data_IF_049881034166
#
_entry.id   IF_049881034166
#
_cell.length_a   1.000
_cell.length_b   1.000
_cell.length_c   1.000
_cell.angle_alpha   90.00
_cell.angle_beta   90.00
_cell.angle_gamma   90.00
#
_symmetry.space_group_name_H-M   'P 1'
#
loop_
_entity.id
_entity.type
_entity.pdbx_description
1 polymer ?
#
# COMPACT_ATOMS: atom_id res chain seq x y z
N UNK A 1 16.28 55.89 -23.28
CA UNK A 1 17.20 54.95 -22.15
C UNK A 1 16.33 54.36 -21.24
N UNK A 2 15.20 54.76 -21.26
CA UNK A 2 14.45 54.58 -19.68
C UNK A 2 13.77 53.25 -19.76
N UNK A 3 13.16 52.79 -20.97
CA UNK A 3 12.83 52.04 -21.44
C UNK A 3 13.22 50.24 -21.36
N UNK A 4 14.36 49.71 -21.40
CA UNK A 4 15.40 48.89 -21.43
C UNK A 4 15.38 48.55 -19.99
N UNK A 5 15.30 48.96 -18.73
CA UNK A 5 15.30 49.23 -17.10
C UNK A 5 14.19 48.63 -17.13
N UNK A 6 13.37 48.88 -17.72
CA UNK A 6 11.88 48.34 -17.35
C UNK A 6 11.71 46.92 -17.73
N UNK A 7 11.88 46.95 -18.79
CA UNK A 7 11.97 45.24 -19.42
C UNK A 7 12.82 44.50 -18.29
N UNK A 8 13.96 44.69 -18.38
CA UNK A 8 15.23 43.93 -17.16
C UNK A 8 14.72 43.41 -16.06
N UNK A 9 13.84 44.25 -15.57
CA UNK A 9 13.06 44.31 -14.29
C UNK A 9 11.98 43.24 -14.00
N UNK A 10 11.06 43.13 -15.35
CA UNK A 10 10.47 42.33 -15.40
C UNK A 10 11.03 40.74 -15.33
N UNK A 11 11.79 40.67 -16.25
CA UNK A 11 12.73 39.32 -16.49
C UNK A 11 12.93 38.88 -15.46
N UNK A 12 13.41 39.15 -14.24
CA UNK A 12 13.65 39.24 -12.92
C UNK A 12 13.07 38.52 -12.10
N UNK A 13 11.88 38.88 -12.08
CA UNK A 13 10.60 38.77 -11.09
C UNK A 13 10.04 37.74 -11.41
N UNK A 14 9.88 37.02 -12.82
CA UNK A 14 10.07 35.67 -13.48
C UNK A 14 10.42 34.53 -13.32
N UNK A 15 12.14 35.04 -13.23
CA UNK A 15 12.82 33.45 -12.66
C UNK A 15 12.69 33.36 -10.77
N UNK A 16 11.80 34.79 -10.06
CA UNK A 16 11.63 34.33 -8.87
C UNK A 16 11.09 33.59 -8.39
N UNK A 17 9.97 33.29 -9.07
CA UNK A 17 8.59 32.35 -9.00
C UNK A 17 9.22 31.07 -9.33
N UNK A 18 10.32 30.58 -9.71
CA UNK A 18 10.85 29.41 -10.43
C UNK A 18 11.16 28.88 -9.54
N UNK A 19 11.73 28.92 -8.17
CA UNK A 19 11.76 27.58 -6.50
C UNK A 19 10.63 27.18 -6.78
N UNK A 20 11.21 26.03 -7.96
CA UNK A 20 10.28 24.50 -7.63
C UNK A 20 10.67 24.27 -6.63
N UNK A 21 9.64 24.50 -5.12
CA UNK A 21 9.60 23.35 -4.11
C UNK A 21 9.23 22.29 -4.72
N UNK A 22 9.50 21.22 -4.26
CA UNK A 22 8.78 19.63 -4.39
C UNK A 22 7.59 19.85 -3.67
N UNK A 23 6.33 19.53 -4.43
CA UNK A 23 4.65 19.39 -3.90
C UNK A 23 4.79 18.63 -3.67
N UNK A 24 5.36 17.82 -4.28
CA UNK A 24 5.46 16.12 -3.51
C UNK A 24 6.55 15.58 -2.18
N UNK A 25 4.96 15.44 -0.79
CA UNK A 25 6.14 14.95 0.34
C UNK A 25 7.41 13.92 -0.21
N UNK A 26 7.83 13.90 0.91
CA UNK A 26 8.73 12.88 0.71
C UNK A 26 8.19 11.50 1.23
N UNK A 27 8.72 10.59 0.17
CA UNK A 27 7.72 8.90 0.22
C UNK A 27 8.61 8.24 1.96
N UNK A 28 7.52 8.09 2.71
CA UNK A 28 8.13 7.63 4.02
C UNK A 28 8.08 5.95 4.48
N UNK A 29 9.28 5.40 5.22
CA UNK A 29 9.45 4.20 5.81
C UNK A 29 8.48 3.69 5.99
N UNK A 30 7.82 2.38 5.88
CA UNK A 30 6.45 1.97 6.71
C UNK A 30 6.92 1.13 7.58
N UNK A 31 6.91 0.66 8.73
CA UNK A 31 7.22 -0.11 9.69
C UNK A 31 6.04 -1.60 10.12
N UNK A 32 4.67 -1.62 9.62
CA UNK A 32 4.08 -2.56 10.45
C UNK A 32 2.59 -2.69 9.64
N UNK A 33 2.01 -3.72 9.79
CA UNK A 33 0.75 -4.36 8.78
C UNK A 33 0.13 -4.80 10.19
N UNK A 34 -1.65 -4.66 10.32
CA UNK A 34 -2.26 -5.69 11.01
C UNK A 34 -2.99 -6.39 10.05
N UNK A 35 -3.21 -7.64 10.12
CA UNK A 35 -4.42 -8.65 9.68
C UNK A 35 -5.17 -9.44 10.75
N UNK A 36 -6.70 -8.64 10.43
CA UNK A 36 -7.42 -9.81 11.37
C UNK A 36 -8.15 -10.56 10.31
N UNK A 37 -8.64 -12.07 11.06
CA UNK A 37 -8.66 -13.17 10.97
C UNK A 37 -10.14 -14.24 11.31
N UNK A 38 -11.09 -14.03 10.43
CA UNK A 38 -12.17 -14.96 11.37
C UNK A 38 -12.25 -16.48 11.25
N UNK A 39 -11.62 -16.72 10.58
CA UNK A 39 -11.70 -18.48 10.12
C UNK A 39 -10.20 -18.64 9.35
N UNK A 40 -9.30 -19.51 9.79
CA UNK A 40 -8.05 -20.41 9.28
C UNK A 40 -8.25 -21.65 9.71
N UNK A 41 -7.88 -22.49 8.38
CA UNK A 41 -8.06 -24.02 8.09
C UNK A 41 -6.42 -24.88 7.95
N UNK A 42 -5.48 -23.41 7.70
CA UNK A 42 -4.06 -24.35 7.29
C UNK A 42 -3.26 -23.25 6.25
N UNK A 43 -2.91 -22.45 6.12
CA UNK A 43 -2.57 -21.71 5.10
C UNK A 43 -0.77 -21.99 4.86
N UNK A 44 -0.17 -23.00 4.08
CA UNK A 44 1.10 -22.97 3.36
C UNK A 44 2.13 -21.96 3.16
N UNK A 45 1.39 -20.91 3.07
CA UNK A 45 2.27 -19.73 2.52
C UNK A 45 1.40 -18.52 2.34
N UNK A 46 1.26 -17.48 2.82
CA UNK A 46 0.88 -16.22 2.83
C UNK A 46 1.98 -15.00 2.79
N UNK A 47 1.26 -14.40 1.05
CA UNK A 47 2.36 -13.24 0.83
C UNK A 47 1.37 -12.16 0.83
N UNK A 48 1.98 -10.37 0.94
CA UNK A 48 1.31 -9.51 0.70
C UNK A 48 1.96 -8.57 -0.06
N UNK A 49 1.66 -7.97 -1.07
CA UNK A 49 1.90 -6.80 -2.66
C UNK A 49 0.79 -5.74 -1.65
N UNK A 50 1.60 -3.78 -1.42
CA UNK A 50 0.91 -3.42 -1.12
C UNK A 50 1.77 -1.68 -1.58
N UNK A 51 1.02 -0.77 -1.67
CA UNK A 51 1.14 0.25 -2.57
C UNK A 51 0.75 1.57 -2.55
N UNK A 52 1.37 2.64 -3.30
CA UNK A 52 0.50 4.16 -3.24
C UNK A 52 0.35 4.19 -5.04
N UNK A 53 0.06 5.81 -5.45
CA UNK A 53 -1.02 5.94 -6.27
C UNK A 53 0.48 6.46 -6.87
N UNK A 54 2.17 6.11 -6.70
CA UNK A 54 2.76 6.17 -7.63
C UNK A 54 3.61 5.57 -8.12
N UNK A 55 3.36 3.97 -7.71
CA UNK A 55 4.14 2.93 -8.10
C UNK A 55 5.20 2.85 -7.22
N UNK A 56 4.97 2.93 -5.49
CA UNK A 56 6.08 2.47 -4.81
C UNK A 56 5.36 1.38 -4.65
N UNK A 57 5.62 -0.08 -4.85
CA UNK A 57 5.22 -1.36 -3.80
C UNK A 57 6.23 -1.63 -2.78
N UNK A 58 5.52 -2.21 -2.02
CA UNK A 58 6.11 -3.26 -0.84
C UNK A 58 6.09 -4.59 -0.91
N UNK A 59 6.56 -5.69 -0.96
CA UNK A 59 6.58 -6.62 -1.52
C UNK A 59 7.11 -7.37 0.01
N UNK A 60 6.11 -8.29 0.45
CA UNK A 60 6.79 -9.34 1.46
C UNK A 60 6.39 -11.14 0.86
N UNK A 61 7.35 -11.97 0.41
CA UNK A 61 6.43 -12.93 0.07
C UNK A 61 6.11 -13.78 1.00
N UNK A 62 6.55 -13.95 1.83
CA UNK A 62 6.63 -14.81 2.73
C UNK A 62 6.21 -13.69 4.55
N UNK A 63 4.61 -14.29 4.80
CA UNK A 63 4.64 -13.39 6.54
C UNK A 63 3.89 -14.47 7.29
N UNK A 64 3.84 -15.45 6.58
CA UNK A 64 3.65 -16.76 7.77
C UNK A 64 4.67 -17.07 8.17
N UNK A 65 5.25 -17.15 9.50
CA UNK A 65 6.03 -18.12 10.14
C UNK A 65 5.76 -19.72 10.51
N UNK A 66 6.39 -20.73 9.86
CA UNK A 66 5.75 -21.80 10.15
C UNK A 66 5.86 -22.34 11.59
N UNK A 67 6.55 -21.98 12.16
CA UNK A 67 6.78 -21.97 13.67
C UNK A 67 6.02 -21.82 14.66
N UNK A 68 5.59 -19.99 13.69
CA UNK A 68 4.42 -19.47 14.98
C UNK A 68 3.02 -20.33 14.53
N UNK A 69 2.60 -20.06 15.44
CA UNK A 69 0.78 -20.38 14.82
C UNK A 69 0.42 -18.91 14.50
N UNK A 70 0.70 -18.25 13.30
CA UNK A 70 -0.43 -17.22 13.16
C UNK A 70 -1.18 -17.55 12.01
N UNK A 71 -1.48 -16.53 11.59
CA UNK A 71 -3.45 -16.14 11.29
C UNK A 71 -3.85 -17.35 11.63
N UNK A 72 -4.22 -18.23 13.15
CA UNK A 72 -5.22 -18.45 13.78
C UNK A 72 -6.86 -18.34 13.43
N UNK A 73 -7.62 -18.81 13.73
CA UNK A 73 -9.16 -18.56 13.48
C UNK A 73 -9.52 -16.95 14.83
N UNK A 74 -10.31 -16.11 14.41
CA UNK A 74 -10.31 -15.34 15.53
C UNK A 74 -9.12 -14.46 15.97
N UNK A 75 -8.46 -14.25 15.17
CA UNK A 75 -7.01 -13.89 15.15
C UNK A 75 -6.40 -12.28 14.84
N UNK A 76 -5.42 -11.54 15.82
CA UNK A 76 -4.82 -10.39 14.75
C UNK A 76 -3.46 -10.64 14.78
N UNK A 77 -3.41 -10.68 13.64
CA UNK A 77 -1.64 -10.43 13.79
C UNK A 77 -1.05 -9.32 13.39
N UNK A 78 -0.10 -8.45 13.85
CA UNK A 78 1.03 -7.46 13.51
C UNK A 78 2.52 -7.98 13.17
N UNK A 79 2.51 -8.20 11.79
CA UNK A 79 4.11 -7.30 11.24
C UNK A 79 5.21 -6.45 11.24
N UNK A 80 6.06 -6.44 11.11
CA UNK A 80 6.82 -5.52 10.75
C UNK A 80 7.45 -5.68 8.84
N UNK A 81 6.92 -5.38 8.12
CA UNK A 81 7.82 -5.31 7.09
C UNK A 81 8.76 -4.16 6.56
N UNK A 82 9.93 -4.50 5.95
CA UNK A 82 10.65 -3.52 5.80
C UNK A 82 10.41 -3.24 4.14
N UNK A 83 10.45 -2.18 3.56
CA UNK A 83 10.23 -1.80 1.92
C UNK A 83 10.90 -0.52 1.79
N UNK A 84 10.60 -0.29 0.51
CA UNK A 84 10.62 1.28 0.01
C UNK A 84 9.63 2.38 0.58
N UNK A 85 10.47 3.08 0.83
CA UNK A 85 9.10 4.16 1.27
C UNK A 85 8.08 4.69 0.29
N UNK A 86 7.01 4.64 0.88
CA UNK A 86 5.43 4.92 0.27
C UNK A 86 5.21 6.38 0.87
N UNK A 87 4.16 6.82 -0.21
CA UNK A 87 3.04 7.94 0.16
C UNK A 87 2.05 7.01 1.00
N UNK A 88 0.70 7.40 0.60
CA UNK A 88 -0.59 7.29 1.14
C UNK A 88 -0.73 5.78 0.18
N UNK A 89 -1.02 4.69 1.19
CA UNK A 89 -1.44 3.36 0.37
C UNK A 89 -2.74 3.59 -0.05
N UNK A 90 -3.23 3.06 -1.58
CA UNK A 90 -3.94 2.80 -1.72
C UNK A 90 -4.76 1.92 -2.47
N UNK A 91 -3.36 0.47 -2.16
CA UNK A 91 -3.65 -0.79 -2.79
C UNK A 91 -3.12 -1.85 -1.96
N UNK A 92 -3.61 -3.12 -1.93
CA UNK A 92 -3.17 -4.25 -1.38
C UNK A 92 -3.63 -5.49 -1.80
N UNK A 93 -2.64 -6.29 -1.96
CA UNK A 93 -2.89 -7.57 -2.17
C UNK A 93 -2.71 -8.82 -1.80
N UNK A 94 -3.44 -10.00 -0.98
CA UNK A 94 -2.86 -10.49 -0.69
C UNK A 94 -3.23 -11.98 -1.67
N UNK A 95 -1.84 -13.11 -1.18
CA UNK A 95 -1.55 -13.95 -1.78
C UNK A 95 -1.74 -15.43 -0.80
N UNK A 96 -2.66 -16.67 -0.99
CA UNK A 96 -2.23 -17.64 -0.41
C UNK A 96 -1.71 -18.65 -1.12
N UNK A 97 -1.05 -19.74 -0.66
CA UNK A 97 -0.89 -21.19 -1.30
C UNK A 97 -0.98 -22.32 -0.06
N UNK A 98 -2.18 -23.54 -0.44
CA UNK A 98 -2.25 -24.49 0.04
C UNK A 98 -3.48 -24.81 0.33
N UNK A 99 -3.77 -25.81 0.96
CA UNK A 99 -5.07 -26.69 0.88
C UNK A 99 -6.19 -26.16 1.55
N UNK A 100 -6.01 -25.57 2.83
CA UNK A 100 -7.10 -25.26 2.95
C UNK A 100 -7.43 -23.79 3.09
N UNK A 101 -8.48 -22.93 3.39
CA UNK A 101 -9.10 -21.83 3.97
C UNK A 101 -8.83 -21.25 4.85
N UNK A 102 -8.42 -19.76 3.91
CA UNK A 102 -7.88 -18.41 5.16
C UNK A 102 -8.90 -17.38 4.27
N UNK A 103 -9.94 -17.56 6.01
CA UNK A 103 -10.67 -15.65 5.95
C UNK A 103 -9.92 -14.76 6.58
N UNK A 104 -9.62 -13.73 5.61
CA UNK A 104 -9.87 -12.31 6.25
C UNK A 104 -10.82 -11.46 6.69
N UNK A 105 -11.08 -10.97 7.56
CA UNK A 105 -11.83 -9.75 7.72
C UNK A 105 -11.22 -8.43 7.17
N UNK A 106 -10.35 -8.06 8.13
CA UNK A 106 -9.56 -6.70 7.63
C UNK A 106 -8.02 -7.02 7.55
N UNK A 107 -7.18 -6.04 6.36
CA UNK A 107 -6.45 -5.35 6.40
C UNK A 107 -5.70 -4.12 6.81
N UNK A 108 -4.95 -4.05 7.99
CA UNK A 108 -4.94 -2.26 8.23
C UNK A 108 -3.04 -1.89 7.71
N UNK A 109 -3.08 -1.37 7.40
CA UNK A 109 -1.59 -0.73 6.39
C UNK A 109 -0.70 0.63 7.13
N UNK A 110 0.07 0.45 8.28
CA UNK A 110 0.22 2.34 8.73
C UNK A 110 2.05 2.17 8.55
N UNK A 111 1.96 3.42 8.55
CA UNK A 111 3.34 4.10 8.53
C UNK A 111 3.54 4.96 9.65
N UNK A 112 4.96 5.23 9.68
CA UNK A 112 5.17 6.36 10.86
C UNK A 112 4.34 7.66 10.64
N UNK A 113 4.66 8.29 9.34
CA UNK A 113 3.94 9.24 9.12
C UNK A 113 3.19 9.04 7.52
N UNK A 114 2.42 7.80 7.74
CA UNK A 114 1.46 7.94 6.47
C UNK A 114 -0.02 7.02 7.38
N UNK A 115 -1.28 7.75 6.75
CA UNK A 115 -2.33 7.31 7.30
C UNK A 115 -2.53 5.98 7.12
N UNK A 116 -2.99 5.12 8.35
CA UNK A 116 -3.63 3.82 8.37
C UNK A 116 -4.83 3.71 6.74
N UNK A 117 -4.21 3.06 6.39
CA UNK A 117 -5.29 2.43 5.12
C UNK A 117 -5.94 1.01 5.52
N UNK A 118 -7.19 1.13 5.90
CA UNK A 118 -7.76 -0.34 6.33
C UNK A 118 -8.87 -0.85 5.06
N UNK A 119 -8.61 -2.31 4.72
CA UNK A 119 -9.17 -3.00 3.73
C UNK A 119 -9.87 -3.74 3.96
N UNK A 120 -11.34 -3.71 3.78
CA UNK A 120 -12.34 -4.91 4.05
C UNK A 120 -12.28 -5.76 3.30
N UNK A 121 -12.19 -6.98 3.56
CA UNK A 121 -12.30 -8.25 2.64
C UNK A 121 -13.41 -9.03 3.59
N UNK A 122 -13.33 -9.40 4.63
CA UNK A 122 -14.26 -10.57 4.89
C UNK A 122 -14.70 -11.51 3.73
N UNK A 123 -13.90 -12.16 3.43
CA UNK A 123 -13.94 -13.04 2.23
C UNK A 123 -12.57 -14.19 2.04
N UNK A 124 -12.80 -15.80 1.71
CA UNK A 124 -12.15 -16.08 1.33
C UNK A 124 -11.10 -15.61 0.26
N UNK A 125 -9.62 -15.59 1.21
CA UNK A 125 -8.40 -16.08 -0.17
C UNK A 125 -8.30 -17.23 -0.83
N UNK A 126 -8.77 -16.44 -2.27
CA UNK A 126 -8.45 -17.32 -2.97
C UNK A 126 -6.79 -18.16 -3.14
N UNK A 127 -6.95 -19.30 -3.51
CA UNK A 127 -5.62 -20.54 -3.85
C UNK A 127 -5.16 -20.09 -5.05
N UNK A 128 -3.44 -19.97 -5.02
CA UNK A 128 -2.79 -19.52 -5.87
C UNK A 128 -3.11 -18.29 -6.74
N UNK A 129 -3.50 -17.38 -6.28
CA UNK A 129 -4.57 -15.65 -7.11
C UNK A 129 -3.89 -14.33 -6.08
N UNK A 130 -3.61 -13.87 -6.51
CA UNK A 130 -2.92 -12.27 -5.78
C UNK A 130 -4.30 -11.71 -6.06
N UNK A 131 -5.21 -11.55 -4.67
CA UNK A 131 -6.67 -11.29 -4.06
C UNK A 131 -6.72 -9.75 -3.20
N UNK A 132 -7.40 -8.73 -3.79
CA UNK A 132 -7.33 -7.51 -3.21
C UNK A 132 -8.16 -6.25 -3.67
N UNK A 133 -7.39 -5.40 -3.58
CA UNK A 133 -8.03 -3.60 -3.83
C UNK A 133 -6.69 -2.98 -4.65
N UNK A 134 -7.53 -2.56 -5.43
CA UNK A 134 -6.67 -1.41 -5.85
C UNK A 134 -7.90 -0.16 -6.00
N UNK A 135 -7.34 0.80 -5.07
CA UNK A 135 -7.85 2.11 -5.20
C UNK A 135 -7.34 3.49 -5.24
N UNK A 136 -6.10 3.55 -6.01
CA UNK A 136 -5.10 4.37 -6.01
C UNK A 136 -5.92 5.58 -6.76
N UNK A 137 -6.44 5.75 -7.98
CA UNK A 137 -7.56 5.82 -9.37
C UNK A 137 -8.98 6.22 -8.47
N UNK A 138 -9.27 7.20 -7.98
CA UNK A 138 -10.22 7.43 -7.46
C UNK A 138 -11.53 6.19 -8.54
N UNK A 139 -12.30 5.74 -7.83
CA UNK A 139 -13.35 5.09 -8.20
C UNK A 139 -14.06 4.91 -9.53
N UNK A 140 -13.50 3.63 -10.10
CA UNK A 140 -14.72 2.60 -10.38
C UNK A 140 -14.04 1.48 -9.99
N UNK A 141 -14.20 0.71 -9.08
CA UNK A 141 -14.07 -0.86 -8.86
C UNK A 141 -14.90 -1.74 -10.17
N UNK A 142 -13.93 -1.96 -11.02
CA UNK A 142 -13.84 -2.97 -12.21
C UNK A 142 -13.24 -3.80 -11.81
N UNK A 143 -14.15 -5.14 -11.02
CA UNK A 143 -13.77 -6.45 -10.84
C UNK A 143 -13.06 -6.79 -12.49
N UNK A 144 -11.63 -6.92 -12.55
CA UNK A 144 -11.37 -7.17 -13.37
C UNK A 144 -10.85 -8.85 -13.04
N UNK A 145 -11.69 -9.43 -13.68
CA UNK A 145 -11.40 -11.14 -13.61
C UNK A 145 -11.28 -11.26 -15.08
N UNK A 146 -9.88 -10.91 -15.35
CA UNK A 146 -9.50 -11.95 -16.89
C UNK A 146 -8.28 -12.65 -16.88
N UNK A 147 -7.83 -13.80 -16.91
CA UNK A 147 -8.12 -15.06 -17.94
C UNK A 147 -8.00 -16.16 -16.64
#
# INVERSE_FOLDING_TARGET
MKAAVTFLLHFTFIFSIIQARSIISQPQALRSFKVNDTQNVGSYQISISFGDAYGYQVYAPRIDDPHSRTFESCSTYTFQISGPCTYQICYVYLYRSGYDGWKVDTVTIYGHYTRAATFYYNAFIPNNLWFGFDLCHGTSASSTSIM
#
